data_IF_518073689231
#
_entry.id   IF_518073689231
#
_cell.length_a   1.000
_cell.length_b   1.000
_cell.length_c   1.000
_cell.angle_alpha   90.00
_cell.angle_beta   90.00
_cell.angle_gamma   90.00
#
_symmetry.space_group_name_H-M   'P 1'
#
loop_
_entity.id
_entity.type
_entity.pdbx_description
1 polymer ?
#
# COMPACT_ATOMS: atom_id res chain seq x y z
N UNK A 1 2.37 18.47 -18.12
CA UNK A 1 4.29 17.98 -18.14
C UNK A 1 3.90 16.76 -18.20
N UNK A 2 4.34 15.82 -19.09
CA UNK A 2 5.29 14.81 -18.93
C UNK A 2 6.76 14.77 -17.80
N UNK A 3 6.53 14.49 -16.56
CA UNK A 3 7.70 14.09 -15.93
C UNK A 3 8.64 13.63 -16.11
N UNK A 4 9.69 13.72 -16.17
CA UNK A 4 11.05 13.09 -16.85
C UNK A 4 11.19 12.05 -15.54
N UNK A 5 11.10 10.82 -15.71
CA UNK A 5 11.84 9.83 -14.79
C UNK A 5 13.16 9.68 -15.11
N UNK A 6 13.86 10.34 -13.95
CA UNK A 6 15.40 10.56 -13.70
C UNK A 6 15.71 9.31 -13.48
N UNK A 7 15.47 8.37 -13.10
CA UNK A 7 16.03 6.74 -12.27
C UNK A 7 15.63 5.62 -13.11
N UNK A 8 16.76 5.28 -14.16
CA UNK A 8 16.12 4.03 -15.01
C UNK A 8 16.11 3.06 -14.25
N UNK A 9 15.87 2.38 -13.35
CA UNK A 9 15.26 1.62 -12.40
C UNK A 9 13.69 1.42 -12.41
N UNK A 10 13.99 2.58 -12.01
CA UNK A 10 11.73 3.21 -11.89
C UNK A 10 11.29 3.52 -13.19
N UNK A 11 11.90 3.69 -14.15
CA UNK A 11 11.56 3.94 -15.69
C UNK A 11 10.83 3.03 -16.17
N UNK A 12 11.94 1.71 -15.62
CA UNK A 12 11.94 0.56 -16.09
C UNK A 12 10.44 -0.16 -15.90
N UNK A 13 10.41 0.02 -14.41
CA UNK A 13 9.29 -0.71 -13.34
C UNK A 13 7.85 0.17 -13.91
N UNK A 14 7.51 1.24 -14.28
CA UNK A 14 6.86 2.16 -14.91
C UNK A 14 6.44 1.64 -16.06
N UNK A 15 7.14 0.96 -16.83
CA UNK A 15 7.01 0.70 -18.50
C UNK A 15 6.13 -1.05 -18.13
N UNK A 16 6.40 -1.79 -17.56
CA UNK A 16 5.64 -2.89 -16.99
C UNK A 16 4.24 -2.38 -16.49
N UNK A 17 3.80 -1.28 -16.52
CA UNK A 17 2.15 -0.96 -16.13
C UNK A 17 1.52 -0.51 -17.09
N UNK A 18 -0.03 -1.30 -17.54
CA UNK A 18 -0.55 -0.78 -18.74
C UNK A 18 -1.91 -0.02 -18.19
N UNK A 19 -2.33 -0.17 -17.00
CA UNK A 19 -3.41 0.57 -16.68
C UNK A 19 -3.04 1.99 -15.82
N UNK A 20 -1.80 2.08 -15.66
CA UNK A 20 -1.78 3.72 -14.53
C UNK A 20 -1.41 3.08 -13.13
N UNK A 21 -1.56 1.40 -12.72
CA UNK A 21 -1.68 1.05 -11.17
C UNK A 21 -0.51 0.20 -11.09
N UNK A 22 0.32 0.53 -10.11
CA UNK A 22 1.40 -0.55 -9.88
C UNK A 22 0.94 -0.83 -8.67
N UNK A 23 1.34 -2.87 -8.63
CA UNK A 23 1.33 -3.42 -7.42
C UNK A 23 1.82 -2.94 -6.48
N UNK A 24 1.68 -3.06 -5.09
CA UNK A 24 2.15 -2.35 -4.14
C UNK A 24 3.25 -2.75 -3.71
N UNK A 25 4.50 -4.04 -4.06
CA UNK A 25 5.39 -4.25 -4.33
C UNK A 25 6.29 -3.33 -5.02
N UNK A 26 5.82 -3.12 -6.22
CA UNK A 26 6.35 -2.37 -7.45
C UNK A 26 6.53 -1.13 -6.81
N UNK A 27 5.28 -0.37 -6.68
CA UNK A 27 4.78 0.70 -5.86
C UNK A 27 6.25 1.23 -4.33
N UNK A 28 6.53 0.45 -3.72
CA UNK A 28 7.20 0.70 -2.34
C UNK A 28 8.71 0.72 -3.29
N UNK A 29 9.00 -0.13 -4.10
CA UNK A 29 10.39 -0.01 -4.98
C UNK A 29 10.58 1.00 -5.14
N UNK A 30 9.95 1.78 -6.05
CA UNK A 30 9.61 3.02 -6.48
C UNK A 30 9.95 3.74 -5.18
N UNK A 31 9.64 4.05 -4.15
CA UNK A 31 9.51 4.78 -3.30
C UNK A 31 10.82 4.84 -2.84
N UNK A 32 11.47 3.15 -2.58
CA UNK A 32 12.63 3.12 -1.69
C UNK A 32 13.64 3.75 -2.69
N UNK A 33 13.88 3.68 -3.94
CA UNK A 33 14.53 4.13 -5.01
C UNK A 33 14.76 5.43 -5.22
N UNK A 34 13.60 6.37 -4.30
CA UNK A 34 13.33 7.80 -4.44
C UNK A 34 14.43 8.05 -3.00
N UNK A 35 14.28 7.55 -2.43
CA UNK A 35 14.72 7.64 -0.62
C UNK A 35 14.00 7.62 0.12
N UNK A 36 12.29 7.57 0.24
CA UNK A 36 10.90 7.82 0.36
C UNK A 36 11.44 6.71 1.81
N UNK A 37 11.18 6.67 3.00
CA UNK A 37 11.62 5.93 4.06
C UNK A 37 9.92 4.80 4.33
N UNK A 38 10.24 3.55 4.08
CA UNK A 38 9.63 2.81 4.25
C UNK A 38 9.18 1.77 5.82
N UNK A 39 7.76 1.67 6.45
CA UNK A 39 8.27 0.75 7.56
C UNK A 39 8.59 -0.66 6.37
N UNK A 40 9.37 -1.62 7.33
CA UNK A 40 10.18 -2.78 6.69
C UNK A 40 8.68 -3.73 6.10
N UNK A 41 8.81 -4.39 5.03
CA UNK A 41 7.44 -4.91 4.19
C UNK A 41 8.58 -6.03 3.65
N UNK A 42 7.72 -6.96 3.50
CA UNK A 42 7.64 -8.35 2.37
C UNK A 42 6.81 -8.75 1.62
N UNK A 43 6.32 -8.86 0.16
CA UNK A 43 5.08 -9.55 -0.07
C UNK A 43 5.87 -11.14 -0.76
N UNK A 44 4.88 -11.87 -0.47
CA UNK A 44 5.23 -13.24 -0.30
C UNK A 44 3.88 -13.82 -1.08
N UNK A 45 3.95 -15.35 -1.77
CA UNK A 45 3.17 -15.89 -2.24
C UNK A 45 2.30 -16.61 -1.27
N UNK A 46 2.80 -16.82 -0.13
CA UNK A 46 2.14 -18.40 0.53
C UNK A 46 1.86 -17.99 2.01
N UNK A 47 1.30 -18.76 2.82
CA UNK A 47 1.25 -18.60 4.36
C UNK A 47 2.36 -19.03 5.35
N UNK A 48 2.88 -19.62 4.83
CA UNK A 48 3.83 -20.18 5.38
C UNK A 48 5.33 -19.16 5.70
N UNK A 49 5.06 -18.69 4.15
CA UNK A 49 5.93 -17.63 3.96
C UNK A 49 5.72 -16.27 4.72
N UNK A 50 4.55 -15.91 4.75
CA UNK A 50 3.67 -14.52 5.41
C UNK A 50 4.31 -14.72 7.17
N UNK A 51 4.25 -16.07 7.38
CA UNK A 51 4.40 -16.32 9.29
C UNK A 51 6.13 -16.22 9.21
N UNK A 52 6.52 -16.56 8.27
CA UNK A 52 8.03 -16.71 8.65
C UNK A 52 8.73 -14.99 8.29
N UNK A 53 7.65 -14.34 7.12
CA UNK A 53 8.40 -12.93 6.91
C UNK A 53 8.00 -11.73 8.20
N UNK A 54 6.96 -12.29 9.03
CA UNK A 54 6.42 -11.76 10.07
C UNK A 54 7.48 -12.33 11.05
N UNK A 55 8.11 -12.94 11.32
CA UNK A 55 9.01 -13.35 12.18
C UNK A 55 10.45 -12.48 12.23
N UNK A 56 10.87 -12.88 10.95
CA UNK A 56 11.90 -11.48 10.35
C UNK A 56 11.79 -9.89 11.09
N UNK A 57 10.95 -9.46 10.72
CA UNK A 57 10.06 -7.99 10.78
C UNK A 57 9.94 -8.01 12.06
N UNK A 58 9.29 -8.70 12.96
CA UNK A 58 9.01 -8.45 14.46
C UNK A 58 7.35 -8.10 14.54
N UNK A 59 6.73 -8.35 15.54
CA UNK A 59 5.63 -7.76 15.98
C UNK A 59 5.32 -6.46 16.44
N UNK A 60 4.19 -5.88 16.44
CA UNK A 60 2.80 -6.37 15.35
C UNK A 60 3.57 -5.77 14.44
N UNK A 61 2.95 -6.33 13.22
CA UNK A 61 2.54 -6.45 11.90
C UNK A 61 0.61 -6.37 11.14
N UNK A 62 1.06 -5.76 9.96
CA UNK A 62 -0.19 -5.40 9.45
C UNK A 62 -0.26 -6.56 7.97
N UNK A 63 -0.94 -7.08 8.11
CA UNK A 63 -1.39 -8.34 7.06
C UNK A 63 -2.11 -7.69 5.68
N UNK A 64 -1.54 -7.75 4.29
CA UNK A 64 -2.48 -7.24 3.18
C UNK A 64 -2.76 -8.45 2.10
N UNK A 65 -4.10 -8.54 1.51
CA UNK A 65 -4.04 -9.45 0.87
C UNK A 65 -3.57 -8.74 -0.82
N UNK A 66 -2.62 -9.74 -1.67
CA UNK A 66 -2.79 -8.82 -2.72
C UNK A 66 -3.34 -10.14 -3.90
N UNK A 67 -4.52 -9.15 -4.88
CA UNK A 67 -5.01 -9.74 -5.80
C UNK A 67 -5.15 -8.41 -6.72
N UNK A 68 -5.17 -8.70 -8.19
CA UNK A 68 -5.43 -8.10 -9.48
C UNK A 68 -6.75 -7.18 -9.25
N UNK A 69 -7.56 -7.88 -8.86
CA UNK A 69 -8.88 -7.39 -8.64
C UNK A 69 -9.14 -6.50 -7.80
N UNK A 70 -8.47 -6.67 -6.62
CA UNK A 70 -8.95 -6.17 -4.85
C UNK A 70 -8.64 -4.50 -5.30
N UNK A 71 -8.43 -3.64 -5.94
CA UNK A 71 -7.81 -2.47 -6.40
C UNK A 71 -9.27 -1.69 -6.26
N UNK A 72 -10.27 -2.19 -6.96
CA UNK A 72 -11.72 -1.48 -7.35
C UNK A 72 -12.73 -2.74 -6.86
N UNK A 73 -12.70 -2.99 -5.68
CA UNK A 73 -13.77 -4.12 -5.04
C UNK A 73 -13.61 -4.00 -3.64
N UNK A 74 -14.25 -3.40 -2.60
CA UNK A 74 -14.03 -2.90 -1.36
C UNK A 74 -12.83 -3.48 -0.33
N UNK A 75 -12.28 -2.71 0.18
CA UNK A 75 -11.30 -2.66 1.20
C UNK A 75 -11.55 -3.36 2.46
N UNK A 76 -12.76 -3.94 2.65
CA UNK A 76 -13.59 -4.52 3.55
C UNK A 76 -13.12 -5.94 3.84
N UNK A 77 -11.91 -6.11 4.84
CA UNK A 77 -11.64 -7.51 5.17
C UNK A 77 -10.40 -7.74 4.13
N UNK A 78 -9.49 -6.69 3.41
CA UNK A 78 -8.35 -7.31 2.51
C UNK A 78 -7.27 -6.57 3.34
N UNK A 79 -7.40 -5.82 4.67
CA UNK A 79 -6.17 -5.78 5.39
C UNK A 79 -6.35 -5.73 6.94
N UNK A 80 -5.43 -6.48 7.66
CA UNK A 80 -5.90 -6.64 9.14
C UNK A 80 -4.19 -6.12 9.71
N UNK A 81 -4.88 -5.18 10.48
CA UNK A 81 -4.17 -4.38 11.49
C UNK A 81 -3.54 -4.92 13.03
N UNK A 82 -2.25 -4.43 13.67
CA UNK A 82 -2.30 -4.80 14.81
C UNK A 82 -2.05 -6.47 15.08
N UNK A 83 -1.89 -7.45 13.97
CA UNK A 83 -1.52 -8.52 14.89
C UNK A 83 -0.36 -8.84 15.46
N UNK A 84 -0.23 -9.14 16.66
CA UNK A 84 0.78 -9.13 17.76
C UNK A 84 1.96 -9.91 17.41
N UNK A 85 1.31 -11.52 17.56
CA UNK A 85 1.93 -12.83 17.05
C UNK A 85 1.58 -13.43 16.00
N UNK A 86 2.21 -14.48 15.72
CA UNK A 86 2.03 -15.64 14.95
C UNK A 86 0.89 -16.37 15.08
N UNK A 87 -0.20 -16.55 16.20
CA UNK A 87 -1.33 -17.22 16.20
C UNK A 87 -2.53 -16.33 15.44
N UNK A 88 -2.23 -14.56 16.04
CA UNK A 88 -3.24 -13.86 15.48
C UNK A 88 -2.74 -13.65 13.97
N UNK A 89 -1.70 -13.66 13.37
CA UNK A 89 -1.41 -13.84 12.16
C UNK A 89 -1.90 -14.78 11.15
N UNK A 90 -1.75 -15.86 12.43
CA UNK A 90 -2.48 -17.11 11.29
C UNK A 90 -3.67 -17.53 11.07
N UNK A 91 -4.62 -16.81 12.50
CA UNK A 91 -5.78 -16.60 12.08
C UNK A 91 -6.38 -15.50 10.79
N UNK A 92 -5.21 -14.32 10.84
CA UNK A 92 -5.99 -13.41 9.96
C UNK A 92 -5.86 -13.98 8.34
N UNK A 93 -4.83 -14.77 8.04
CA UNK A 93 -4.52 -15.61 6.84
C UNK A 93 -5.87 -16.20 6.57
N UNK A 94 -6.29 -17.37 7.27
CA UNK A 94 -7.79 -18.17 7.25
C UNK A 94 -8.83 -17.59 6.93
N UNK A 95 -9.21 -16.21 7.80
CA UNK A 95 -10.13 -15.25 7.50
C UNK A 95 -10.34 -14.68 6.39
N UNK A 96 -9.15 -13.81 6.18
CA UNK A 96 -8.93 -13.34 5.09
C UNK A 96 -9.29 -13.91 3.69
N UNK A 97 -8.58 -15.43 3.54
CA UNK A 97 -8.57 -16.56 2.38
C UNK A 97 -10.26 -16.61 2.26
N UNK A 98 -11.10 -16.65 3.35
CA UNK A 98 -12.08 -17.37 3.42
C UNK A 98 -13.11 -16.72 2.89
N UNK A 99 -12.84 -15.03 3.21
CA UNK A 99 -13.49 -13.77 2.40
C UNK A 99 -13.37 -13.79 1.31
N UNK A 100 -12.49 -13.47 0.90
CA UNK A 100 -11.90 -13.62 -0.75
C UNK A 100 -12.49 -14.43 -1.61
N UNK A 101 -12.13 -15.83 -0.94
CA UNK A 101 -13.05 -17.04 -1.74
C UNK A 101 -14.41 -16.50 -1.80
N UNK A 102 -15.15 -15.83 -0.32
CA UNK A 102 -16.55 -15.87 -0.42
C UNK A 102 -16.61 -14.88 -1.46
N UNK A 103 -16.22 -13.94 -1.80
CA UNK A 103 -16.32 -12.73 -2.56
C UNK A 103 -16.40 -13.13 -4.09
N UNK A 104 -15.87 -14.68 -4.33
CA UNK A 104 -15.51 -15.18 -5.76
C UNK A 104 -13.99 -14.85 -6.28
N UNK A 105 -13.34 -14.45 -5.43
CA UNK A 105 -11.68 -14.14 -5.75
C UNK A 105 -10.90 -14.60 -5.30
N UNK A 106 -9.74 -14.64 -5.77
CA UNK A 106 -8.15 -15.20 -5.35
C UNK A 106 -7.35 -14.46 -4.55
N UNK A 107 -6.56 -14.86 -3.20
CA UNK A 107 -5.45 -14.51 -3.26
C UNK A 107 -4.52 -14.65 -3.67
N UNK A 108 -3.17 -13.91 -4.51
CA UNK A 108 -2.50 -14.49 -5.28
C UNK A 108 -1.39 -14.08 -4.85
N UNK A 109 -1.34 -13.29 -3.30
CA UNK A 109 -0.43 -13.22 -2.39
C UNK A 109 -0.57 -12.25 -1.16
N UNK A 110 0.56 -12.00 -0.51
CA UNK A 110 0.34 -11.22 1.25
C UNK A 110 1.70 -10.35 1.34
N UNK A 111 0.92 -9.36 1.59
CA UNK A 111 1.83 -8.19 2.18
C UNK A 111 2.23 -8.36 3.46
N UNK A 112 3.18 -8.41 3.99
CA UNK A 112 2.88 -8.35 5.71
C UNK A 112 4.09 -7.18 5.94
N UNK A 113 3.90 -6.31 6.69
CA UNK A 113 4.13 -4.84 7.04
C UNK A 113 4.36 -4.72 8.41
N UNK A 114 5.67 -4.10 8.64
CA UNK A 114 5.88 -3.86 10.12
C UNK A 114 4.65 -2.36 10.70
N UNK A 115 3.99 -2.45 11.61
CA UNK A 115 2.65 -1.70 11.82
C UNK A 115 3.24 -0.37 12.41
N UNK A 116 3.54 0.70 11.94
CA UNK A 116 3.72 2.28 12.50
C UNK A 116 3.43 2.00 13.66
N UNK A 117 3.32 2.75 14.91
CA UNK A 117 2.78 3.13 16.07
C UNK A 117 3.21 4.67 16.22
N UNK A 118 2.38 5.33 17.20
CA UNK A 118 2.80 6.87 17.17
C UNK A 118 2.69 7.42 15.92
N UNK A 119 2.65 9.19 16.05
CA UNK A 119 2.72 10.48 15.16
C UNK A 119 1.23 10.63 14.65
N UNK A 120 1.65 11.20 13.42
CA UNK A 120 0.42 11.82 12.37
C UNK A 120 0.17 11.51 11.54
N UNK A 121 -1.19 10.89 11.16
CA UNK A 121 -1.33 10.04 10.57
C UNK A 121 -1.56 11.56 9.54
N UNK A 122 -1.03 11.11 8.20
CA UNK A 122 -1.03 12.20 6.87
C UNK A 122 -1.31 11.23 5.71
N UNK A 123 -2.51 12.58 4.66
CA UNK A 123 -2.26 12.34 3.61
C UNK A 123 -1.54 12.94 2.59
N UNK A 124 -0.67 12.19 1.77
CA UNK A 124 0.21 13.61 0.50
C UNK A 124 -0.49 12.69 -0.54
N UNK A 125 -0.55 13.69 -2.08
CA UNK A 125 -0.69 13.22 -2.86
C UNK A 125 -0.28 14.34 -4.37
N UNK A 126 0.08 13.74 -5.76
CA UNK A 126 0.26 14.42 -6.18
C UNK A 126 -0.60 14.11 -7.92
N UNK A 127 -1.32 15.08 -7.86
CA UNK A 127 -2.00 14.92 -9.18
C UNK A 127 -1.97 15.45 -10.54
N UNK A 128 -2.14 15.50 -11.79
CA UNK A 128 -1.64 16.65 -12.73
C UNK A 128 -3.22 17.34 -13.44
N UNK A 129 -3.53 18.27 -13.10
CA UNK A 129 -4.48 19.32 -13.50
C UNK A 129 -4.80 19.61 -14.78
N UNK A 130 -5.18 19.67 -15.77
CA UNK A 130 -5.18 19.85 -17.41
C UNK A 130 -5.05 21.11 -17.61
N UNK A 131 -5.51 22.41 -15.95
CA UNK A 131 -5.01 23.30 -16.91
C UNK A 131 -4.04 24.26 -15.61
N UNK A 132 -4.19 23.61 -14.54
CA UNK A 132 -3.01 24.16 -13.63
C UNK A 132 -1.76 23.28 -13.45
N UNK A 133 -1.49 22.60 -13.89
CA UNK A 133 -0.31 21.31 -14.00
C UNK A 133 -0.39 20.60 -12.29
N UNK A 134 0.46 20.55 -12.04
CA UNK A 134 0.75 19.55 -10.82
C UNK A 134 0.41 20.11 -9.76
N UNK A 135 -0.80 19.60 -9.04
CA UNK A 135 -1.62 19.85 -7.74
C UNK A 135 -1.04 18.91 -6.40
N UNK A 136 -0.13 19.50 -5.90
CA UNK A 136 -0.09 18.69 -4.20
C UNK A 136 -1.03 18.61 -3.65
N UNK A 137 -1.65 17.88 -3.29
CA UNK A 137 -2.58 17.38 -2.13
C UNK A 137 -1.84 17.05 -0.71
N UNK A 138 -1.91 17.82 0.54
CA UNK A 138 -1.77 17.34 1.76
C UNK A 138 -2.84 17.41 2.77
N UNK A 139 -2.99 16.57 3.69
CA UNK A 139 -4.02 16.31 4.58
C UNK A 139 -3.97 15.57 5.85
N UNK A 140 -4.82 15.36 6.79
CA UNK A 140 -5.06 14.58 7.89
C UNK A 140 -4.92 13.14 7.13
N UNK A 141 -4.56 12.37 7.31
CA UNK A 141 -4.37 10.76 6.87
C UNK A 141 -6.10 10.39 7.64
N UNK A 142 -5.72 9.15 7.74
CA UNK A 142 -6.55 7.66 8.42
C UNK A 142 -7.88 7.70 7.76
N UNK A 143 -8.32 6.65 7.73
CA UNK A 143 -9.94 5.88 7.11
C UNK A 143 -11.11 7.44 6.97
N UNK A 144 -10.71 8.13 7.54
CA UNK A 144 -11.95 9.37 7.48
C UNK A 144 -11.69 10.42 6.81
N UNK A 145 -10.51 10.60 5.93
CA UNK A 145 -9.79 11.66 5.02
C UNK A 145 -11.30 12.04 4.21
N UNK A 146 -11.90 10.93 3.08
CA UNK A 146 -13.24 11.21 2.16
C UNK A 146 -14.15 11.92 3.53
N UNK A 147 -14.39 11.89 4.85
CA UNK A 147 -15.20 12.19 5.53
C UNK A 147 -15.12 13.40 5.82
N UNK A 148 -13.67 13.80 6.47
CA UNK A 148 -13.51 14.97 7.07
C UNK A 148 -12.90 16.34 6.20
N UNK A 149 -12.51 16.02 4.64
CA UNK A 149 -12.49 16.91 3.86
C UNK A 149 -11.12 17.89 4.31
N UNK A 150 -10.30 17.48 5.19
CA UNK A 150 -9.49 18.33 5.69
C UNK A 150 -8.16 18.05 5.11
N UNK A 151 -8.21 18.45 3.41
CA UNK A 151 -7.17 18.46 2.41
C UNK A 151 -6.79 20.22 2.32
N UNK A 152 -5.52 20.28 1.75
CA UNK A 152 -5.16 21.82 1.02
C UNK A 152 -4.85 20.81 -0.39
N UNK A 153 -4.56 21.80 -1.50
CA UNK A 153 -4.29 21.43 -2.55
C UNK A 153 -3.16 23.21 -3.07
N UNK A 154 -2.39 22.66 -3.46
CA UNK A 154 -1.14 23.75 -3.51
C UNK A 154 -0.43 23.66 -4.90
N UNK A 155 0.12 24.71 -6.05
CA UNK A 155 0.65 24.61 -6.84
C UNK A 155 1.92 24.77 -6.42
N UNK A 156 2.95 24.05 -7.04
CA UNK A 156 4.51 23.60 -6.65
C UNK A 156 5.24 24.78 -7.61
N UNK A 157 6.03 25.39 -7.18
CA UNK A 157 7.09 25.01 -6.05
C UNK A 157 5.81 26.23 -4.25
N UNK A 158 5.87 25.43 -3.23
CA UNK A 158 4.92 26.26 -2.23
C UNK A 158 5.78 26.75 -1.25
#
# INVERSE_FOLDING_TARGET
PAFAVEDAAVARLLDTVADGYLDPADAFRVLDLYGIPLARWRQVPTREEALAAAGEIGYPVVLKAVAPDLVHKSEAGAVQVDLRNAAELAQALDRMTASVAAAGHAVDGWLVQEMARGGHEVIFGITTDPRFGPLLMFGLGGKYVEVFQDVRFGVPPL
#
